data_IF_516024767071
#
_entry.id   IF_516024767071
#
_cell.length_a   1.000
_cell.length_b   1.000
_cell.length_c   1.000
_cell.angle_alpha   90.00
_cell.angle_beta   90.00
_cell.angle_gamma   90.00
#
_symmetry.space_group_name_H-M   'P 1'
#
loop_
_entity.id
_entity.type
_entity.pdbx_description
1 polymer ?
#
# COMPACT_ATOMS: atom_id res chain seq x y z
N UNK A 1 -79.21 21.75 -28.59
CA UNK A 1 -79.03 20.64 -28.87
C UNK A 1 -77.32 20.29 -28.54
N UNK A 2 -77.17 19.88 -27.34
CA UNK A 2 -75.77 19.36 -27.22
C UNK A 2 -74.61 19.85 -27.32
N UNK A 3 -73.68 20.03 -26.37
CA UNK A 3 -72.48 20.03 -25.90
C UNK A 3 -71.60 19.24 -26.42
N UNK A 4 -70.28 19.35 -26.38
CA UNK A 4 -69.01 18.74 -26.25
C UNK A 4 -68.60 17.57 -27.13
N UNK A 5 -67.04 17.71 -27.53
CA UNK A 5 -66.45 16.81 -27.15
C UNK A 5 -65.07 17.41 -26.89
N UNK A 6 -64.05 18.28 -26.02
CA UNK A 6 -63.25 18.74 -26.10
C UNK A 6 -62.16 17.62 -26.17
N UNK A 7 -60.76 17.52 -26.88
CA UNK A 7 -59.31 17.21 -26.09
C UNK A 7 -59.43 15.63 -25.71
N UNK A 8 -58.99 14.90 -26.05
CA UNK A 8 -59.30 13.52 -25.89
C UNK A 8 -57.99 12.40 -26.54
N UNK A 9 -56.42 13.50 -26.84
CA UNK A 9 -55.02 12.42 -27.42
C UNK A 9 -53.92 12.75 -26.68
N UNK A 10 -54.36 13.86 -25.60
CA UNK A 10 -53.36 14.46 -25.33
C UNK A 10 -52.58 14.26 -23.62
N UNK A 11 -53.37 13.20 -22.73
CA UNK A 11 -53.26 13.37 -21.59
C UNK A 11 -52.89 12.18 -20.82
N UNK A 12 -52.26 11.01 -21.93
CA UNK A 12 -51.69 10.05 -21.53
C UNK A 12 -50.24 10.01 -22.06
N UNK A 13 -49.55 10.70 -22.62
CA UNK A 13 -48.01 11.42 -22.62
C UNK A 13 -47.62 11.89 -21.92
N UNK A 14 -48.28 12.61 -20.65
CA UNK A 14 -47.07 13.78 -19.67
C UNK A 14 -47.63 12.82 -18.41
N UNK A 15 -48.52 11.36 -18.07
CA UNK A 15 -48.36 10.92 -17.68
C UNK A 15 -47.33 9.78 -17.16
N UNK A 16 -46.74 9.57 -17.89
CA UNK A 16 -44.78 8.44 -17.75
C UNK A 16 -44.08 9.12 -17.77
N UNK A 17 -43.88 10.65 -17.86
CA UNK A 17 -43.05 11.30 -17.71
C UNK A 17 -42.79 11.51 -16.39
N UNK A 18 -43.53 11.63 -15.84
CA UNK A 18 -43.53 12.21 -13.82
C UNK A 18 -42.99 10.81 -12.76
N UNK A 19 -42.64 9.63 -13.77
CA UNK A 19 -41.88 8.62 -12.97
C UNK A 19 -40.94 9.12 -12.44
N UNK A 20 -40.43 9.75 -10.60
CA UNK A 20 -39.70 10.76 -9.92
C UNK A 20 -38.40 9.61 -10.23
N UNK A 21 -37.41 10.89 -10.32
CA UNK A 21 -36.20 10.56 -10.52
C UNK A 21 -35.92 10.09 -8.56
N UNK A 22 -36.09 8.58 -8.76
CA UNK A 22 -35.66 8.23 -7.00
C UNK A 22 -34.38 9.27 -6.75
N UNK A 23 -34.33 9.95 -5.61
CA UNK A 23 -33.14 10.00 -5.06
C UNK A 23 -32.15 9.05 -5.49
N UNK A 24 -30.91 9.37 -6.22
CA UNK A 24 -30.04 8.73 -6.69
C UNK A 24 -29.37 8.27 -4.53
N UNK A 25 -29.68 7.50 -3.71
CA UNK A 25 -28.93 7.24 -2.65
C UNK A 25 -27.55 6.72 -2.91
N UNK A 26 -26.68 7.61 -2.52
CA UNK A 26 -25.45 7.40 -2.83
C UNK A 26 -25.47 8.32 -1.80
N UNK A 27 -24.34 6.99 -0.80
CA UNK A 27 -24.04 7.44 0.56
C UNK A 27 -22.97 8.43 0.74
N UNK A 28 -22.63 9.03 1.76
CA UNK A 28 -22.60 10.12 2.17
C UNK A 28 -21.16 10.77 3.13
N UNK A 29 -20.18 11.29 2.48
CA UNK A 29 -18.22 11.34 3.35
C UNK A 29 -18.87 12.55 4.28
N UNK A 30 -18.67 11.71 5.74
CA UNK A 30 -18.99 12.86 6.83
C UNK A 30 -17.48 13.04 7.43
N UNK A 31 -17.41 14.18 7.51
CA UNK A 31 -16.13 14.60 8.68
C UNK A 31 -16.63 14.95 10.04
N UNK A 32 -15.57 14.34 11.13
CA UNK A 32 -15.99 14.99 12.32
C UNK A 32 -14.97 15.76 12.73
N UNK A 33 -15.00 16.54 14.11
CA UNK A 33 -14.66 17.84 14.49
C UNK A 33 -12.91 17.78 14.80
N UNK A 34 -12.81 16.58 14.81
CA UNK A 34 -11.32 16.73 14.58
C UNK A 34 -10.17 16.42 13.48
N UNK A 35 -11.18 16.39 12.03
CA UNK A 35 -10.45 16.48 11.38
C UNK A 35 -10.82 14.84 10.07
N UNK A 36 -11.03 13.91 11.01
CA UNK A 36 -11.48 12.16 10.61
C UNK A 36 -12.09 12.35 9.59
N UNK A 37 -12.37 11.33 8.51
CA UNK A 37 -13.49 11.62 7.61
C UNK A 37 -14.08 10.04 7.76
N UNK A 38 -15.12 9.53 7.64
CA UNK A 38 -16.43 7.73 7.92
C UNK A 38 -17.45 8.31 6.21
N UNK A 39 -17.13 6.76 6.10
CA UNK A 39 -18.32 7.14 4.80
C UNK A 39 -19.65 6.15 5.30
N UNK A 40 -20.70 7.17 4.84
CA UNK A 40 -22.40 6.86 5.47
C UNK A 40 -22.82 5.99 4.48
N UNK A 41 -23.30 4.67 4.46
CA UNK A 41 -24.05 3.97 3.25
C UNK A 41 -25.57 4.28 3.72
N UNK A 42 -25.99 4.00 2.52
CA UNK A 42 -27.59 4.37 2.29
C UNK A 42 -28.33 3.86 3.45
N UNK A 43 -28.11 2.92 3.50
CA UNK A 43 -28.64 1.99 4.72
C UNK A 43 -28.54 2.25 6.33
N UNK A 44 -27.88 3.26 6.12
CA UNK A 44 -27.23 3.84 7.68
C UNK A 44 -26.12 3.12 8.10
N UNK A 45 -25.66 1.76 7.60
CA UNK A 45 -24.02 1.69 7.92
C UNK A 45 -23.03 2.24 7.47
N UNK A 46 -22.05 1.61 8.03
CA UNK A 46 -20.53 2.09 7.22
C UNK A 46 -19.15 0.93 7.42
N UNK A 47 -18.10 1.32 6.44
CA UNK A 47 -17.37 0.18 6.46
C UNK A 47 -16.42 0.91 7.69
N UNK A 48 -16.03 -0.97 8.36
CA UNK A 48 -14.81 -0.82 9.04
C UNK A 48 -13.70 -1.65 9.14
N UNK A 49 -12.30 -1.48 8.98
CA UNK A 49 -11.62 -2.38 8.85
C UNK A 49 -11.85 -3.30 8.05
N UNK A 50 -12.39 -2.29 6.61
CA UNK A 50 -12.27 -3.14 5.56
C UNK A 50 -12.21 -1.74 4.04
N UNK A 51 -11.69 -2.51 2.97
CA UNK A 51 -11.78 -1.62 1.73
C UNK A 51 -13.39 -1.47 1.04
N UNK A 52 -13.28 -0.43 0.59
CA UNK A 52 -14.20 0.32 -0.21
C UNK A 52 -14.30 0.83 -1.52
N UNK A 53 -14.93 0.41 -2.44
CA UNK A 53 -15.40 1.09 -3.67
C UNK A 53 -15.83 1.73 -3.77
N UNK A 54 -15.89 3.75 -3.61
CA UNK A 54 -16.55 4.71 -3.67
C UNK A 54 -16.51 5.82 -4.73
N UNK A 55 -17.45 5.22 -5.89
CA UNK A 55 -17.59 6.27 -7.03
C UNK A 55 -16.39 6.00 -7.97
N UNK A 56 -15.77 4.14 -7.87
CA UNK A 56 -14.22 4.17 -8.57
C UNK A 56 -13.20 4.12 -8.40
N UNK A 57 -13.04 4.72 -7.09
CA UNK A 57 -12.30 5.08 -6.20
C UNK A 57 -11.65 4.04 -4.88
N UNK A 58 -10.96 3.31 -4.72
CA UNK A 58 -10.64 2.87 -3.23
C UNK A 58 -10.06 2.97 -2.53
N UNK A 59 -11.08 3.26 -1.33
CA UNK A 59 -10.97 3.63 0.23
C UNK A 59 -10.44 2.45 0.84
N UNK A 60 -9.50 2.68 2.04
CA UNK A 60 -9.63 1.74 3.14
C UNK A 60 -10.29 2.37 4.48
N UNK A 61 -11.17 1.83 5.75
CA UNK A 61 -11.58 2.33 6.68
C UNK A 61 -10.78 1.35 7.81
N UNK A 62 -10.81 1.98 8.60
CA UNK A 62 -9.74 1.21 10.20
C UNK A 62 -10.84 0.57 11.22
N UNK A 63 -10.80 0.39 12.03
CA UNK A 63 -11.35 -0.29 12.92
C UNK A 63 -12.63 -0.08 13.50
N UNK A 64 -12.31 1.82 13.72
CA UNK A 64 -13.52 2.47 13.90
C UNK A 64 -14.38 3.14 13.03
N UNK A 65 -14.05 2.91 11.91
CA UNK A 65 -14.83 3.25 10.30
C UNK A 65 -14.14 4.57 9.82
N UNK A 66 -13.16 5.12 10.42
CA UNK A 66 -12.36 6.37 9.62
C UNK A 66 -11.39 5.87 8.72
N UNK A 67 -11.84 6.75 7.55
CA UNK A 67 -10.46 6.57 6.24
C UNK A 67 -8.91 7.07 6.36
N UNK A 68 -8.65 6.37 6.06
CA UNK A 68 -7.14 6.04 6.61
C UNK A 68 -6.71 6.47 5.16
N UNK A 69 -5.18 7.28 5.53
CA UNK A 69 -4.27 8.04 4.47
C UNK A 69 -2.77 6.97 4.59
N UNK A 70 -1.40 6.99 3.56
CA UNK A 70 -0.24 6.40 3.55
C UNK A 70 -0.45 5.39 3.22
N UNK A 71 0.41 4.74 3.49
CA UNK A 71 0.57 3.02 3.81
C UNK A 71 -0.45 2.16 4.43
N UNK A 72 -1.07 1.07 3.92
CA UNK A 72 -1.94 0.06 4.21
C UNK A 72 -1.64 -1.27 4.66
N UNK A 73 -1.49 -2.09 5.64
CA UNK A 73 -0.99 -3.09 5.40
C UNK A 73 -2.09 -4.12 5.59
N UNK A 74 -2.29 -4.99 4.37
CA UNK A 74 -3.09 -5.50 4.42
C UNK A 74 -2.96 -7.30 4.16
N UNK A 75 -2.00 -7.78 5.01
CA UNK A 75 -1.63 -9.00 4.10
C UNK A 75 -2.74 -10.22 4.30
N UNK A 76 -2.24 -11.11 2.83
CA UNK A 76 -3.29 -12.61 2.40
C UNK A 76 -2.43 -13.22 3.31
N UNK A 77 -3.89 -14.05 4.03
CA UNK A 77 -3.54 -15.30 4.58
C UNK A 77 -3.21 -16.30 4.30
N UNK A 78 -2.92 -17.08 3.90
CA UNK A 78 -3.19 -18.53 2.88
C UNK A 78 -3.53 -19.80 3.79
N UNK A 79 -3.95 -20.48 3.77
CA UNK A 79 -4.31 -22.24 4.47
C UNK A 79 -3.86 -23.18 4.29
N UNK A 80 -2.88 -24.00 3.91
CA UNK A 80 -2.86 -25.26 3.46
C UNK A 80 -2.73 -26.53 4.47
N UNK A 81 -3.95 -26.80 4.86
CA UNK A 81 -4.23 -27.64 5.83
C UNK A 81 -3.51 -26.67 7.31
N UNK A 82 -3.19 -27.34 8.09
CA UNK A 82 -2.27 -26.75 8.99
C UNK A 82 -1.44 -25.80 9.29
N UNK A 83 -0.72 -25.64 7.84
CA UNK A 83 0.08 -24.25 7.25
C UNK A 83 -0.47 -23.55 7.06
N UNK A 84 -0.27 -22.19 7.86
CA UNK A 84 -0.60 -20.76 7.33
C UNK A 84 0.56 -19.98 7.05
N UNK A 85 0.63 -19.27 6.07
CA UNK A 85 1.32 -18.62 4.97
C UNK A 85 0.63 -17.33 5.07
N UNK A 86 1.61 -16.40 5.08
CA UNK A 86 1.25 -14.73 5.06
C UNK A 86 2.04 -14.12 4.10
N UNK A 87 1.71 -13.52 3.34
CA UNK A 87 2.09 -12.58 2.83
C UNK A 87 2.28 -11.40 2.55
N UNK A 88 2.71 -10.47 3.54
CA UNK A 88 2.91 -9.11 3.42
C UNK A 88 2.39 -8.27 2.25
N UNK A 89 1.35 -7.35 2.38
CA UNK A 89 0.25 -6.33 0.78
C UNK A 89 0.25 -5.55 1.71
N UNK A 90 1.04 -3.76 1.02
CA UNK A 90 0.95 -2.76 1.04
C UNK A 90 0.40 -2.53 -0.24
N UNK A 91 -0.65 -1.24 0.37
CA UNK A 91 -1.13 -0.46 -0.78
C UNK A 91 -0.69 1.07 0.15
N UNK A 92 -0.95 2.17 -1.04
CA UNK A 92 -0.96 3.19 -0.49
C UNK A 92 -2.23 4.02 -1.19
N UNK A 93 -2.61 5.11 0.00
CA UNK A 93 -3.49 5.61 0.01
C UNK A 93 -3.68 7.85 0.21
N UNK A 94 -3.66 8.13 -0.89
CA UNK A 94 -3.05 9.70 -0.81
C UNK A 94 -3.81 10.52 0.47
N UNK A 95 -3.53 11.49 0.26
CA UNK A 95 -4.16 12.42 1.07
C UNK A 95 -5.55 12.35 1.16
N UNK A 96 -6.22 12.44 0.11
CA UNK A 96 -7.75 12.00 0.10
C UNK A 96 -8.24 10.88 0.50
N UNK A 97 -7.39 9.71 0.83
CA UNK A 97 -7.93 8.68 1.36
C UNK A 97 -7.81 7.66 0.24
N UNK A 98 -7.81 8.13 -1.49
CA UNK A 98 -7.44 7.74 -2.51
C UNK A 98 -7.04 6.38 -2.58
N UNK A 99 -6.49 5.36 -3.17
CA UNK A 99 -5.60 3.99 -3.56
C UNK A 99 -4.89 4.93 -4.74
N UNK A 100 -3.84 4.88 -4.68
CA UNK A 100 -3.03 5.62 -5.45
C UNK A 100 -2.37 3.72 -6.35
N UNK A 101 -2.95 3.24 -7.40
CA UNK A 101 -2.52 2.62 -8.35
C UNK A 101 -1.04 3.08 -9.50
N UNK A 102 -0.41 1.88 -10.07
CA UNK A 102 0.90 2.17 -11.18
C UNK A 102 1.38 3.50 -10.52
N UNK A 103 2.43 3.08 -9.59
CA UNK A 103 3.04 4.91 -8.96
C UNK A 103 4.61 4.06 -8.65
N UNK A 104 5.75 4.68 -8.94
CA UNK A 104 6.43 4.15 -8.96
C UNK A 104 7.73 4.96 -8.36
N UNK A 105 8.41 4.29 -7.20
CA UNK A 105 8.84 4.91 -5.96
C UNK A 105 10.43 4.19 -5.70
N UNK A 106 11.70 5.20 -5.20
CA UNK A 106 12.40 4.56 -4.66
C UNK A 106 12.27 3.38 -3.80
N UNK A 107 12.32 2.16 -4.39
CA UNK A 107 12.77 0.96 -3.82
C UNK A 107 10.82 -0.01 -3.89
N UNK A 108 10.40 0.87 -4.62
CA UNK A 108 9.29 -0.18 -5.23
C UNK A 108 8.49 0.27 -6.39
N UNK A 109 7.47 0.03 -7.21
CA UNK A 109 5.97 0.11 -7.52
C UNK A 109 4.81 -0.59 -7.58
N UNK A 110 3.77 0.31 -7.30
CA UNK A 110 2.62 -0.31 -7.55
C UNK A 110 2.14 -0.55 -8.66
N UNK A 111 1.03 -1.78 -8.80
CA UNK A 111 0.70 -2.34 -10.10
C UNK A 111 -0.84 -1.45 -10.19
N UNK A 112 -1.30 -2.07 -11.28
CA UNK A 112 -2.72 -1.68 -11.74
C UNK A 112 -3.73 -2.18 -10.60
N UNK A 113 -3.61 -2.98 -9.90
CA UNK A 113 -4.46 -3.59 -8.28
C UNK A 113 -3.74 -2.65 -7.43
N UNK A 114 -2.84 -1.65 -7.42
CA UNK A 114 -2.13 -0.72 -6.35
C UNK A 114 -1.52 -1.30 -5.38
N UNK A 115 -1.01 -3.03 -5.80
CA UNK A 115 -0.38 -4.08 -4.84
C UNK A 115 1.05 -3.08 -5.24
N UNK A 116 1.94 -2.88 -3.82
CA UNK A 116 3.52 -2.47 -3.74
C UNK A 116 3.97 -3.68 -3.78
N UNK A 117 4.39 -3.85 -5.02
CA UNK A 117 6.06 -4.90 -5.59
C UNK A 117 7.31 -3.59 -5.05
N UNK A 118 8.28 -4.41 -3.83
CA UNK A 118 9.25 -4.44 -3.37
C UNK A 118 10.43 -4.25 -4.51
N UNK A 119 11.24 -3.57 -4.54
CA UNK A 119 12.65 -3.47 -5.53
C UNK A 119 13.48 -4.61 -3.56
N UNK A 120 14.25 -5.45 -4.78
CA UNK A 120 15.40 -6.31 -3.41
C UNK A 120 16.36 -4.99 -3.21
N UNK A 121 16.78 -5.34 -2.08
CA UNK A 121 18.19 -4.54 -1.38
C UNK A 121 19.42 -5.01 -1.66
N UNK A 122 20.08 -3.98 -2.43
CA UNK A 122 21.82 -5.10 -2.48
C UNK A 122 22.59 -4.69 -1.49
N UNK A 123 23.33 -5.95 -1.54
CA UNK A 123 23.79 -6.84 -0.32
C UNK A 123 24.36 -5.48 0.33
N UNK A 124 25.09 -4.80 -0.13
CA UNK A 124 25.63 -3.07 -0.22
C UNK A 124 25.25 -2.31 0.72
N UNK A 125 23.40 -2.46 0.83
CA UNK A 125 22.60 -1.45 1.00
C UNK A 125 22.74 0.11 0.51
N UNK A 126 23.12 0.01 -0.61
CA UNK A 126 23.39 1.02 -1.54
C UNK A 126 22.60 1.13 -2.88
N UNK A 127 22.36 -0.10 -3.22
CA UNK A 127 21.26 -0.25 -4.23
C UNK A 127 20.12 -0.93 -4.19
N UNK A 128 19.28 -0.89 -5.32
CA UNK A 128 18.02 -1.59 -5.68
C UNK A 128 18.27 -2.13 -6.55
N UNK A 129 17.47 -3.19 -6.40
CA UNK A 129 17.60 -4.45 -7.90
C UNK A 129 15.69 -4.49 -8.38
N UNK A 130 15.33 -4.14 -9.56
CA UNK A 130 14.15 -4.15 -9.74
C UNK A 130 13.81 -5.49 -10.85
N UNK A 131 12.74 -6.44 -10.37
CA UNK A 131 12.36 -7.09 -11.11
C UNK A 131 11.35 -7.23 -11.86
N UNK A 132 11.18 -6.66 -13.49
CA UNK A 132 10.05 -6.64 -13.92
C UNK A 132 9.84 -7.73 -14.41
N UNK A 133 8.65 -8.97 -13.71
CA UNK A 133 8.33 -10.37 -14.32
C UNK A 133 7.40 -10.05 -15.43
N UNK A 134 7.53 -10.61 -16.45
CA UNK A 134 6.63 -11.06 -17.75
C UNK A 134 7.01 -9.62 -18.36
N UNK A 135 7.98 -8.10 -18.07
CA UNK A 135 8.09 -7.15 -18.61
C UNK A 135 6.58 -6.37 -18.22
N UNK A 136 5.87 -6.52 -16.99
CA UNK A 136 5.18 -5.61 -17.01
C UNK A 136 5.36 -3.84 -15.73
N UNK A 137 6.21 -4.23 -15.38
CA UNK A 137 6.67 -3.38 -14.09
C UNK A 137 7.23 -1.51 -14.72
N UNK A 138 7.69 -1.45 -14.26
CA UNK A 138 8.07 0.26 -15.26
C UNK A 138 9.33 0.25 -14.26
N UNK A 139 10.33 0.85 -15.31
CA UNK A 139 11.55 1.14 -15.60
C UNK A 139 11.77 2.38 -14.15
N UNK A 140 13.02 1.93 -12.98
CA UNK A 140 13.31 2.82 -11.80
C UNK A 140 13.07 3.78 -12.29
N UNK A 141 12.54 5.05 -11.05
CA UNK A 141 12.27 6.01 -11.68
C UNK A 141 13.83 7.10 -11.15
N UNK A 142 14.63 6.78 -11.31
CA UNK A 142 16.23 7.51 -11.58
C UNK A 142 16.81 7.30 -12.76
N UNK A 143 17.86 8.28 -12.92
CA UNK A 143 18.49 8.85 -14.45
C UNK A 143 19.45 7.49 -14.13
N UNK A 144 20.26 6.69 -13.14
CA UNK A 144 21.32 5.97 -12.92
C UNK A 144 20.43 4.59 -12.63
N UNK A 145 19.45 4.12 -13.52
CA UNK A 145 18.84 3.13 -13.94
C UNK A 145 19.92 2.29 -14.74
N UNK A 146 20.77 1.07 -14.46
CA UNK A 146 21.64 0.24 -15.44
C UNK A 146 20.33 -0.59 -15.85
N UNK A 147 20.34 -0.92 -16.74
CA UNK A 147 19.30 -2.32 -17.14
C UNK A 147 20.40 -3.42 -17.24
N UNK A 148 20.50 -4.46 -16.29
CA UNK A 148 20.97 -5.52 -16.41
C UNK A 148 20.72 -6.86 -17.74
N UNK A 149 20.16 -6.32 -18.14
CA UNK A 149 19.20 -7.07 -19.12
C UNK A 149 17.86 -8.30 -19.02
N UNK A 150 17.73 -8.81 -19.54
CA UNK A 150 16.48 -9.78 -19.68
C UNK A 150 16.81 -11.19 -19.17
N UNK A 151 16.29 -11.88 -17.98
CA UNK A 151 16.57 -12.96 -17.41
C UNK A 151 16.01 -14.28 -18.03
N UNK A 152 15.97 -15.11 -18.78
CA UNK A 152 15.21 -16.30 -18.88
C UNK A 152 15.13 -17.19 -18.23
N UNK A 153 13.73 -17.59 -17.82
CA UNK A 153 13.31 -18.33 -17.28
C UNK A 153 13.56 -19.24 -16.96
N UNK A 154 13.44 -20.21 -15.78
CA UNK A 154 13.27 -21.85 -15.41
C UNK A 154 11.90 -21.79 -16.46
N UNK A 155 12.17 -23.02 -16.92
CA UNK A 155 10.47 -23.30 -17.58
C UNK A 155 9.45 -23.67 -16.83
N UNK A 156 8.70 -23.05 -17.46
CA UNK A 156 7.19 -22.96 -16.54
C UNK A 156 6.95 -22.23 -15.69
N UNK A 157 7.99 -20.98 -15.76
CA UNK A 157 7.94 -19.41 -15.56
C UNK A 157 8.27 -18.52 -16.05
N UNK A 158 8.14 -17.19 -15.75
CA UNK A 158 7.67 -16.34 -16.53
C UNK A 158 9.06 -15.43 -16.77
N UNK A 159 9.80 -14.73 -17.67
CA UNK A 159 11.29 -14.35 -17.69
C UNK A 159 10.76 -12.95 -17.10
N UNK A 160 12.30 -11.97 -16.61
CA UNK A 160 12.10 -10.92 -16.14
C UNK A 160 13.74 -9.99 -16.51
N UNK A 161 13.16 -8.48 -16.73
CA UNK A 161 13.74 -7.86 -16.72
C UNK A 161 14.30 -6.80 -15.48
N UNK A 162 15.59 -7.15 -15.41
CA UNK A 162 16.17 -6.50 -14.44
C UNK A 162 17.37 -4.88 -14.29
N UNK A 163 16.72 -4.41 -13.65
CA UNK A 163 17.52 -3.35 -13.35
C UNK A 163 17.92 -3.28 -12.01
N UNK A 164 19.46 -2.09 -12.17
CA UNK A 164 19.74 -1.89 -10.79
C UNK A 164 20.15 -0.40 -10.77
N UNK A 165 19.94 0.33 -9.66
CA UNK A 165 19.67 1.33 -9.36
C UNK A 165 20.59 2.27 -7.87
N UNK A 166 21.11 3.11 -7.91
CA UNK A 166 21.20 3.47 -6.65
C UNK A 166 20.01 4.12 -5.32
N UNK A 167 20.64 3.73 -4.59
CA UNK A 167 19.66 4.57 -3.17
C UNK A 167 20.10 6.09 -3.64
N UNK A 168 19.21 6.76 -4.03
CA UNK A 168 19.42 8.44 -4.02
C UNK A 168 19.36 8.94 -2.99
N UNK A 169 18.56 8.98 -1.77
CA UNK A 169 17.83 9.30 -0.33
C UNK A 169 18.19 8.91 0.20
N UNK A 170 17.63 9.04 1.95
CA UNK A 170 17.58 8.94 3.14
C UNK A 170 17.69 7.69 3.27
N UNK A 171 17.41 6.88 2.78
CA UNK A 171 17.41 5.29 2.78
C UNK A 171 18.74 4.67 2.65
N UNK A 172 19.28 4.98 1.74
CA UNK A 172 20.83 4.65 2.12
C UNK A 172 21.55 4.47 2.86
N UNK A 173 21.88 5.94 3.92
CA UNK A 173 22.31 5.77 5.15
C UNK A 173 21.49 5.43 6.15
N UNK A 174 20.25 5.25 6.46
CA UNK A 174 19.25 4.49 7.45
C UNK A 174 19.52 2.92 7.14
N UNK A 175 19.12 2.63 6.15
CA UNK A 175 19.39 0.30 5.90
C UNK A 175 21.05 0.16 6.35
N UNK A 176 21.93 1.61 5.96
CA UNK A 176 23.23 0.76 6.52
C UNK A 176 23.51 1.16 7.77
N UNK A 177 22.74 2.24 8.38
CA UNK A 177 22.82 2.45 9.97
C UNK A 177 22.29 0.96 10.67
N UNK A 178 21.12 0.85 10.26
CA UNK A 178 20.37 -0.71 10.59
C UNK A 178 21.08 -1.93 10.33
N UNK A 179 21.62 -2.24 9.42
CA UNK A 179 22.39 -3.23 8.94
C UNK A 179 23.55 -3.34 10.21
N UNK A 180 24.29 -1.98 9.84
CA UNK A 180 25.40 -2.02 11.08
C UNK A 180 24.90 -2.88 12.38
N UNK A 181 24.34 -2.27 13.19
CA UNK A 181 23.61 -2.64 14.52
C UNK A 181 22.93 -4.04 14.11
N UNK A 182 22.60 -4.24 13.05
CA UNK A 182 21.73 -6.00 12.82
C UNK A 182 22.86 -6.88 13.31
N UNK A 183 24.36 -6.69 12.81
CA UNK A 183 25.65 -7.14 12.30
C UNK A 183 26.45 -7.28 13.37
N UNK A 184 26.13 -6.67 14.20
CA UNK A 184 26.58 -6.36 15.49
C UNK A 184 25.73 -7.25 16.95
N UNK A 185 23.89 -7.84 15.82
CA UNK A 185 23.01 -8.75 16.92
C UNK A 185 22.99 -7.41 18.24
N UNK A 186 22.90 -6.10 17.98
CA UNK A 186 22.15 -5.21 19.10
C UNK A 186 20.60 -5.39 18.94
N UNK A 187 20.42 -5.94 20.39
CA UNK A 187 19.22 -5.98 20.93
C UNK A 187 18.14 -4.38 20.80
N UNK A 188 18.73 -3.44 20.82
CA UNK A 188 18.32 -2.35 21.11
C UNK A 188 19.54 -1.31 20.89
N UNK A 189 18.88 -0.18 19.51
CA UNK A 189 19.74 1.03 19.08
C UNK A 189 18.80 1.93 18.18
N UNK A 190 19.82 2.97 18.34
CA UNK A 190 18.94 4.25 17.38
C UNK A 190 19.44 4.50 16.22
N UNK A 191 18.55 5.22 15.57
CA UNK A 191 18.78 5.22 13.78
C UNK A 191 18.14 6.55 13.28
N UNK A 192 18.60 7.93 12.87
CA UNK A 192 18.01 8.71 12.44
C UNK A 192 16.74 8.97 11.47
N UNK A 193 15.58 8.99 11.59
CA UNK A 193 14.33 8.88 10.77
C UNK A 193 13.46 9.66 11.35
N UNK A 194 12.71 10.52 10.64
CA UNK A 194 11.62 11.49 11.15
C UNK A 194 10.29 10.25 11.12
N UNK A 195 9.23 11.00 11.84
CA UNK A 195 8.32 10.42 12.09
C UNK A 195 7.58 10.76 10.37
N UNK A 196 7.29 11.93 9.79
CA UNK A 196 7.43 12.63 8.42
C UNK A 196 7.85 11.12 7.47
N UNK A 197 9.57 10.98 7.44
CA UNK A 197 9.74 9.57 6.77
C UNK A 197 9.65 8.75 6.70
N UNK A 198 8.95 8.31 8.08
CA UNK A 198 8.44 6.90 8.43
C UNK A 198 7.25 6.56 8.49
N UNK A 199 6.32 7.74 7.80
CA UNK A 199 4.90 7.16 7.29
C UNK A 199 4.85 7.53 6.15
N UNK A 200 6.05 8.62 5.45
CA UNK A 200 5.37 8.32 3.93
C UNK A 200 6.07 7.43 3.25
N UNK A 201 7.77 6.70 3.46
CA UNK A 201 8.11 5.38 3.13
C UNK A 201 7.67 3.77 3.93
N UNK A 202 6.74 4.17 5.12
CA UNK A 202 6.12 2.96 5.64
C UNK A 202 6.86 1.65 5.07
N UNK A 203 6.12 0.98 3.75
CA UNK A 203 6.02 -0.08 3.64
C UNK A 203 7.71 -0.46 2.83
N UNK A 204 8.13 0.79 2.56
CA UNK A 204 9.61 0.38 1.88
C UNK A 204 10.66 0.35 2.71
N UNK A 205 10.32 0.84 4.06
CA UNK A 205 11.37 0.73 4.95
C UNK A 205 11.08 -0.23 5.97
N UNK A 206 9.79 -0.69 5.75
CA UNK A 206 9.77 -2.29 6.33
C UNK A 206 9.97 -3.51 5.83
N UNK A 207 9.93 -3.10 4.22
CA UNK A 207 10.34 -4.44 3.16
C UNK A 207 11.86 -4.30 3.47
N UNK A 208 12.94 -3.33 3.36
CA UNK A 208 13.95 -2.97 3.42
C UNK A 208 14.42 -4.02 4.83
N UNK A 209 14.06 -3.33 5.75
CA UNK A 209 15.10 -4.27 7.06
C UNK A 209 14.54 -5.51 7.20
N UNK A 210 12.93 -6.43 6.89
CA UNK A 210 12.69 -7.30 6.57
C UNK A 210 14.02 -8.00 5.50
N UNK A 211 14.69 -7.81 4.53
CA UNK A 211 15.71 -7.75 3.51
C UNK A 211 17.11 -7.70 4.24
N UNK A 212 17.14 -7.03 5.14
CA UNK A 212 17.90 -6.68 5.91
C UNK A 212 18.47 -8.07 6.95
N UNK A 213 17.38 -8.75 7.57
CA UNK A 213 17.32 -9.79 8.33
C UNK A 213 17.69 -10.41 7.92
N UNK A 214 16.75 -11.31 6.53
CA UNK A 214 17.51 -11.88 5.93
C UNK A 214 18.55 -12.19 5.23
N UNK A 215 19.52 -11.46 4.76
CA UNK A 215 20.58 -11.30 4.68
C UNK A 215 21.50 -11.67 5.38
N UNK A 216 20.92 -11.55 6.83
CA UNK A 216 21.73 -11.75 8.06
C UNK A 216 21.28 -13.34 8.56
N UNK A 217 20.33 -13.61 7.75
CA UNK A 217 20.06 -15.36 8.21
C UNK A 217 18.97 -15.44 10.00
N UNK A 218 18.47 -14.19 10.21
CA UNK A 218 17.51 -13.92 11.42
C UNK A 218 15.71 -14.01 10.45
N UNK A 219 15.70 -14.96 10.01
CA UNK A 219 14.19 -14.78 9.76
C UNK A 219 13.31 -14.97 10.14
N UNK A 220 13.83 -15.62 11.55
CA UNK A 220 12.88 -16.09 13.09
C UNK A 220 13.06 -15.10 13.68
N UNK A 221 13.87 -14.05 13.57
CA UNK A 221 14.01 -13.32 14.31
C UNK A 221 12.67 -11.54 14.50
N UNK A 222 11.91 -10.92 15.53
CA UNK A 222 11.66 -9.86 15.09
C UNK A 222 11.94 -9.10 15.67
N UNK A 223 11.62 -7.90 14.86
CA UNK A 223 12.69 -6.68 15.09
C UNK A 223 11.04 -5.51 15.10
N UNK A 224 11.36 -4.59 16.01
CA UNK A 224 10.20 -2.98 16.09
C UNK A 224 10.95 -1.92 16.23
N UNK A 225 10.63 -0.87 15.42
CA UNK A 225 10.44 0.45 15.83
C UNK A 225 9.50 1.33 16.02
N UNK A 226 9.95 2.31 17.14
CA UNK A 226 8.93 3.51 17.50
C UNK A 226 9.65 4.79 16.97
N UNK A 227 8.65 5.25 16.33
CA UNK A 227 10.02 7.13 15.84
C UNK A 227 9.51 8.15 17.00
N UNK A 228 10.32 8.65 17.42
CA UNK A 228 10.20 9.67 18.48
C UNK A 228 9.96 11.55 17.70
N UNK A 229 9.28 12.36 17.89
CA UNK A 229 9.15 13.49 18.01
C UNK A 229 11.09 13.95 17.99
N UNK A 230 12.05 13.59 18.66
CA UNK A 230 12.99 13.50 18.56
C UNK A 230 14.01 13.42 17.30
N UNK A 231 13.34 12.94 16.22
CA UNK A 231 13.65 12.41 15.15
C UNK A 231 14.44 11.27 14.91
N UNK A 232 14.04 9.96 15.86
CA UNK A 232 15.25 9.05 16.47
C UNK A 232 13.93 7.69 15.74
N UNK A 233 14.61 6.76 14.98
CA UNK A 233 13.73 5.36 14.95
C UNK A 233 14.54 4.89 15.95
N UNK A 234 13.52 4.42 17.69
CA UNK A 234 14.10 3.14 18.48
C UNK A 234 13.69 2.19 18.31
N UNK A 235 14.71 1.48 17.83
CA UNK A 235 14.82 -0.18 17.38
C UNK A 235 14.78 -1.23 18.72
N UNK A 236 14.06 -2.04 18.99
CA UNK A 236 14.43 -3.62 19.77
C UNK A 236 14.12 -4.73 18.89
N UNK A 237 14.76 -5.53 18.51
CA UNK A 237 15.19 -6.75 18.70
C UNK A 237 14.84 -8.01 19.41
N UNK A 238 14.58 -8.81 19.06
CA UNK A 238 13.66 -10.25 19.90
C UNK A 238 13.81 -11.39 19.29
N UNK A 239 14.76 -12.61 20.06
CA UNK A 239 15.14 -13.56 19.10
C UNK A 239 16.28 -13.99 18.51
N UNK A 240 17.20 -12.97 18.45
CA UNK A 240 18.55 -12.79 18.46
C UNK A 240 18.93 -14.25 18.84
N UNK A 241 19.09 -15.41 18.32
CA UNK A 241 19.28 -17.10 18.69
C UNK A 241 20.29 -17.08 19.53
N UNK A 242 20.18 -17.05 21.30
CA UNK A 242 21.40 -17.74 21.84
C UNK A 242 22.15 -18.18 20.87
N UNK A 243 23.41 -17.77 20.71
CA UNK A 243 23.68 -18.81 19.65
C UNK A 243 24.00 -19.98 19.50
N UNK A 244 23.59 -20.54 18.63
CA UNK A 244 24.09 -22.02 17.93
C UNK A 244 25.88 -22.20 17.70
#
# INVERSE_FOLDING_TARGET
>A
MRMTKKIGAMVLAAALSLSMALPAFAGQWIMEGDGRWWYKEDNGTYPKNAWKEISGEWYHFDEEGYMETGWIYDPLIEKFGDQVETTSRYYYLDGSGKMLKNQNYIGGHTDETGLLECDELGSEFSTYERYNWGRKGPKPPVDNAKYRGYIEPNPGFEGYDLYEYDITDYKKDFFKAVAGHISRKEVKFDVPLTVEMSRRDNALLVSGIDQIFMLYVLSYDKWHYDVGEDGIAHFTVTNYQDGV
#
